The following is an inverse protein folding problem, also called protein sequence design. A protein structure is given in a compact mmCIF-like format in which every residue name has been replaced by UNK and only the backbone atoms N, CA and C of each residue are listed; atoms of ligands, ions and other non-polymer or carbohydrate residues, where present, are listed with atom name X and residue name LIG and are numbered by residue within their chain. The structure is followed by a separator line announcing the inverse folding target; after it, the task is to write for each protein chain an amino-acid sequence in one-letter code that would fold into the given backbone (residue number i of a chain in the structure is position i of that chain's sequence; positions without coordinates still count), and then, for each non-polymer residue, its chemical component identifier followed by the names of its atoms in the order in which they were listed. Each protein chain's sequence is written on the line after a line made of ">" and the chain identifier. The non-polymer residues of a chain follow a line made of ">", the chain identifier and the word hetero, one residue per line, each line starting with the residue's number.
data_IF_755550005277
#
_entry.id   IF_755550005277
#
_cell.length_a   1.000
_cell.length_b   1.000
_cell.length_c   1.000
_cell.angle_alpha   90.00
_cell.angle_beta   90.00
_cell.angle_gamma   90.00
#
_symmetry.space_group_name_H-M   'P 1'
#
loop_
_entity.id
_entity.type
_entity.pdbx_description
1 polymer ?
#
# COMPACT_ATOMS: atom_id res chain seq x y z
N UNK A 1 -9.48 -6.42 6.06
CA UNK A 1 -8.86 -5.51 4.95
C UNK A 1 -9.99 -6.14 3.47
N UNK A 2 -10.63 -4.80 3.14
CA UNK A 2 -11.21 -4.70 2.07
C UNK A 2 -10.49 -5.09 0.67
N UNK A 3 -10.78 -6.21 0.04
CA UNK A 3 -10.58 -6.38 -1.77
C UNK A 3 -11.34 -5.93 -2.53
N UNK A 4 -11.00 -4.73 -3.66
CA UNK A 4 -11.65 -4.39 -4.33
C UNK A 4 -11.03 -5.24 -5.92
N UNK A 5 -12.07 -5.53 -6.18
CA UNK A 5 -11.90 -6.26 -7.50
C UNK A 5 -12.95 -5.89 -8.92
N UNK A 6 -11.52 -5.84 -10.03
CA UNK A 6 -12.49 -5.35 -11.50
C UNK A 6 -11.85 -6.37 -12.37
N UNK A 7 -12.87 -6.49 -13.53
CA UNK A 7 -12.61 -7.48 -14.54
C UNK A 7 -12.57 -9.07 -14.06
N UNK A 8 -13.30 -9.82 -13.33
CA UNK A 8 -13.39 -11.07 -12.11
C UNK A 8 -13.78 -12.11 -13.05
N UNK A 9 -13.77 -12.02 -14.10
CA UNK A 9 -14.33 -12.97 -15.14
C UNK A 9 -12.81 -12.79 -16.30
N UNK A 10 -12.08 -11.89 -16.28
CA UNK A 10 -10.66 -12.45 -17.06
C UNK A 10 -9.74 -13.53 -16.17
N UNK A 11 -8.99 -14.05 -17.57
CA UNK A 11 -8.42 -15.25 -16.70
C UNK A 11 -6.88 -14.72 -16.02
N UNK A 12 -6.23 -13.46 -16.60
CA UNK A 12 -5.14 -13.18 -16.01
C UNK A 12 -5.16 -12.34 -15.26
N UNK A 13 -4.37 -12.24 -13.69
CA UNK A 13 -4.65 -11.70 -12.73
C UNK A 13 -3.76 -10.93 -12.37
N UNK A 14 -3.96 -9.51 -11.64
CA UNK A 14 -2.87 -8.79 -11.47
C UNK A 14 -3.19 -8.21 -10.30
N UNK A 15 -2.41 -8.21 -9.55
CA UNK A 15 -2.68 -7.72 -8.22
C UNK A 15 -2.31 -6.37 -7.78
N UNK A 16 -2.03 -5.60 -7.33
CA UNK A 16 -1.51 -3.55 -7.23
C UNK A 16 -2.08 -3.49 -5.37
N UNK A 17 -0.86 -3.28 -5.17
CA UNK A 17 -0.68 -2.75 -3.85
C UNK A 17 -0.19 -1.49 -3.62
N UNK A 18 -0.89 -0.70 -2.85
CA UNK A 18 -0.53 0.92 -2.47
C UNK A 18 0.25 1.03 -1.82
N UNK A 19 1.12 2.34 -1.69
CA UNK A 19 2.02 2.64 -0.87
C UNK A 19 1.61 3.16 0.50
N UNK A 20 2.09 3.57 1.34
CA UNK A 20 1.70 4.23 2.55
C UNK A 20 1.34 5.33 2.37
N UNK A 21 0.09 6.37 3.47
CA UNK A 21 -0.30 7.13 3.13
C UNK A 21 -0.94 7.54 1.83
N UNK A 22 -1.79 6.77 1.68
CA UNK A 22 -2.37 6.68 0.53
C UNK A 22 -3.24 5.41 0.55
N UNK A 23 -4.48 4.94 -0.13
CA UNK A 23 -5.63 4.05 -0.37
C UNK A 23 -5.44 3.28 -1.19
N UNK A 24 -6.42 2.66 -1.48
CA UNK A 24 -6.62 2.01 -2.59
C UNK A 24 -7.00 2.54 -4.03
N UNK A 25 -7.33 3.90 -3.63
CA UNK A 25 -8.15 4.42 -5.21
C UNK A 25 -6.76 5.30 -5.84
N UNK A 26 -5.64 4.92 -5.27
CA UNK A 26 -4.51 5.12 -5.72
C UNK A 26 -4.07 4.81 -6.95
N UNK A 27 -4.71 3.52 -6.86
CA UNK A 27 -4.89 3.17 -8.58
C UNK A 27 -6.09 3.66 -9.97
N UNK A 28 -6.85 4.30 -9.19
CA UNK A 28 -8.48 4.75 -9.51
C UNK A 28 -7.51 4.92 -11.38
N UNK A 29 -7.23 5.66 -11.90
CA UNK A 29 -6.75 6.31 -13.24
C UNK A 29 -6.13 4.80 -13.82
N UNK A 30 -5.35 3.86 -13.25
CA UNK A 30 -4.71 2.44 -13.56
C UNK A 30 -6.18 1.52 -14.31
N UNK A 31 -7.09 1.52 -13.23
CA UNK A 31 -8.29 0.64 -13.27
C UNK A 31 -9.12 0.91 -14.68
N UNK A 32 -9.59 1.55 -15.04
CA UNK A 32 -9.91 1.61 -16.51
C UNK A 32 -8.89 1.56 -17.80
N UNK A 33 -7.74 1.72 -17.46
CA UNK A 33 -6.78 0.79 -18.54
C UNK A 33 -6.51 -0.27 -18.40
N UNK A 34 -6.51 -1.75 -17.38
CA UNK A 34 -6.48 -2.79 -17.35
C UNK A 34 -7.53 -3.60 -16.82
N UNK A 35 -9.19 -3.21 -16.60
CA UNK A 35 -9.82 -3.84 -16.28
C UNK A 35 -10.81 -4.60 -17.14
N UNK A 36 -10.44 -4.08 -18.64
CA UNK A 36 -10.91 -4.94 -19.77
C UNK A 36 -10.46 -5.99 -19.95
N UNK A 37 -9.08 -6.06 -19.82
CA UNK A 37 -8.17 -7.38 -20.15
C UNK A 37 -7.98 -8.49 -18.76
N UNK A 38 -7.91 -7.82 -17.94
CA UNK A 38 -7.18 -8.50 -16.42
C UNK A 38 -7.90 -8.57 -15.18
N UNK A 39 -8.32 -9.67 -14.36
CA UNK A 39 -8.74 -9.63 -13.16
C UNK A 39 -7.78 -8.83 -12.31
N UNK A 40 -8.43 -7.50 -11.79
CA UNK A 40 -7.62 -6.88 -11.24
C UNK A 40 -8.22 -6.70 -9.59
N UNK A 41 -7.06 -7.19 -8.79
CA UNK A 41 -7.41 -7.17 -7.05
C UNK A 41 -6.69 -6.03 -6.27
N UNK A 42 -7.31 -5.10 -5.95
CA UNK A 42 -6.76 -3.92 -5.44
C UNK A 42 -7.04 -4.13 -3.87
N UNK A 43 -6.16 -4.28 -2.76
CA UNK A 43 -6.40 -4.88 -1.35
C UNK A 43 -6.06 -3.04 -0.98
N UNK A 44 -7.54 -3.19 -0.02
CA UNK A 44 -7.42 -1.98 0.80
C UNK A 44 -6.38 -2.09 2.07
N UNK A 45 -5.73 -1.43 2.43
CA UNK A 45 -4.69 -2.04 3.71
C UNK A 45 -5.34 -1.98 4.90
N UNK A 46 -4.93 -2.71 6.40
CA UNK A 46 -5.01 -2.57 7.19
C UNK A 46 -4.63 -1.05 7.46
N UNK A 47 -5.70 -0.23 8.52
CA UNK A 47 -5.23 1.14 9.27
C UNK A 47 -5.52 2.04 7.53
N UNK A 48 -5.81 1.86 6.47
CA UNK A 48 -6.06 2.33 5.14
C UNK A 48 -7.42 2.20 4.64
N UNK A 49 -8.01 1.49 5.17
CA UNK A 49 -9.14 0.79 4.81
C UNK A 49 -10.58 1.56 5.23
N UNK A 50 -11.02 2.16 4.48
CA UNK A 50 -12.62 3.35 4.70
C UNK A 50 -13.35 2.15 5.27
N UNK A 51 -13.57 1.24 4.65
CA UNK A 51 -14.99 -0.05 5.33
C UNK A 51 -14.74 -0.55 6.53
N UNK A 52 -13.06 -0.56 6.93
CA UNK A 52 -13.09 -1.06 8.10
C UNK A 52 -11.45 0.03 8.78
N UNK A 53 -12.24 0.81 9.52
CA UNK A 53 -11.56 1.90 9.66
C UNK A 53 -10.88 2.04 11.29
N UNK A 54 -11.43 0.56 11.96
CA UNK A 54 -10.54 0.39 13.37
C UNK A 54 -9.72 -0.64 13.08
N UNK A 55 -9.60 -1.38 11.67
CA UNK A 55 -8.63 -2.67 11.48
C UNK A 55 -7.12 -1.76 11.26
N UNK A 56 -6.30 -1.83 12.18
CA UNK A 56 -4.50 -1.65 12.09
C UNK A 56 -4.18 -3.06 11.63
N UNK A 57 -2.74 -2.73 11.04
CA UNK A 57 -1.70 -3.86 10.97
C UNK A 57 -0.67 -4.11 11.64
N UNK A 58 -0.04 -5.47 12.44
CA UNK A 58 1.09 -5.15 13.08
C UNK A 58 2.46 -4.80 12.39
N UNK A 59 2.34 -5.87 10.73
CA UNK A 59 3.28 -5.85 10.50
C UNK A 59 2.88 -6.16 8.81
N UNK A 60 4.07 -5.73 8.32
CA UNK A 60 4.12 -6.19 6.68
C UNK A 60 3.87 -7.48 6.54
N UNK A 61 4.52 -8.86 7.31
CA UNK A 61 4.11 -9.80 7.56
C UNK A 61 2.99 -10.28 7.80
N UNK A 62 2.51 -9.50 8.37
CA UNK A 62 1.08 -10.40 8.98
C UNK A 62 0.09 -10.17 7.39
N UNK A 63 -0.01 -8.66 6.86
CA UNK A 63 -0.64 -8.45 5.62
C UNK A 63 -0.63 -8.85 3.91
N UNK A 64 0.66 -9.23 4.03
CA UNK A 64 1.19 -10.33 3.05
C UNK A 64 0.69 -11.70 3.42
N UNK A 65 0.80 -12.19 4.37
CA UNK A 65 -0.15 -13.30 5.02
C UNK A 65 -1.67 -13.53 4.85
N UNK A 66 -2.38 -12.26 5.41
CA UNK A 66 -3.89 -12.44 5.27
C UNK A 66 -4.50 -11.75 3.28
N UNK A 67 -3.51 -11.48 2.65
CA UNK A 67 -3.90 -11.40 1.26
C UNK A 67 -3.39 -12.63 0.58
N UNK A 68 -2.38 -13.14 0.79
CA UNK A 68 -2.12 -14.85 0.42
C UNK A 68 -3.47 -15.58 0.80
N UNK A 69 -3.74 -15.73 2.21
CA UNK A 69 -4.57 -16.50 2.39
C UNK A 69 -6.07 -16.25 1.62
N UNK A 70 -6.59 -14.78 1.43
CA UNK A 70 -7.71 -14.37 0.73
C UNK A 70 -7.74 -14.97 -0.70
N UNK A 71 -6.32 -14.95 -1.11
CA UNK A 71 -5.85 -15.60 -2.60
C UNK A 71 -6.80 -17.32 -2.82
N UNK A 72 -5.90 -17.89 -1.59
CA UNK A 72 -6.42 -19.12 -1.77
C UNK A 72 -7.42 -19.32 -1.72
N UNK A 73 -8.64 -18.78 -0.70
CA UNK A 73 -10.06 -19.23 -0.45
C UNK A 73 -10.59 -19.07 -1.67
N UNK A 74 -10.22 -17.80 -2.04
CA UNK A 74 -10.71 -17.30 -3.83
C UNK A 74 -10.22 -18.06 -4.45
N UNK A 75 -9.72 -19.26 -4.72
CA UNK A 75 -9.28 -20.12 -5.49
C UNK A 75 -7.89 -19.78 -6.39
N UNK A 76 -7.71 -18.85 -6.53
CA UNK A 76 -6.54 -17.64 -6.88
C UNK A 76 -5.43 -18.33 -6.35
N UNK A 77 -4.33 -19.04 -7.46
CA UNK A 77 -3.08 -19.94 -6.99
C UNK A 77 -1.99 -19.15 -7.61
N UNK A 78 -2.57 -18.76 -8.73
CA UNK A 78 -1.10 -17.85 -9.87
C UNK A 78 -1.95 -16.28 -9.80
N UNK A 79 -0.69 -16.10 -9.99
CA UNK A 79 -1.08 -14.33 -10.11
C UNK A 79 0.13 -14.22 -11.70
N UNK A 80 -0.74 -13.47 -12.68
CA UNK A 80 0.25 -13.08 -13.52
C UNK A 80 1.55 -11.85 -13.38
N UNK A 81 0.67 -11.16 -12.69
CA UNK A 81 1.72 -9.69 -12.31
C UNK A 81 1.25 -9.25 -10.79
N UNK A 82 2.14 -9.39 -9.79
CA UNK A 82 2.06 -8.51 -8.53
C UNK A 82 2.96 -7.23 -8.12
N UNK A 83 2.22 -6.08 -7.92
CA UNK A 83 2.21 -4.62 -8.28
C UNK A 83 2.48 -4.23 -6.67
N UNK A 84 3.99 -3.77 -6.10
CA UNK A 84 3.55 -2.66 -5.17
C UNK A 84 4.40 -1.83 -4.94
N UNK A 85 4.02 -0.30 -4.70
CA UNK A 85 4.73 0.56 -4.53
C UNK A 85 5.19 0.91 -3.06
N UNK A 86 6.63 1.42 -2.64
CA UNK A 86 6.89 1.33 -1.09
C UNK A 86 6.84 0.60 -0.65
N UNK A 87 5.50 0.74 0.67
CA UNK A 87 5.53 -0.76 1.70
C UNK A 87 4.81 -1.22 0.79
N UNK A 88 4.01 -1.33 0.00
CA UNK A 88 3.37 -2.52 -1.33
C UNK A 88 4.39 -3.56 -1.92
N UNK A 89 5.56 -3.03 -2.35
CA UNK A 89 6.74 -3.33 -2.33
C UNK A 89 7.62 -4.26 -1.57
N UNK A 90 7.48 -3.71 -0.35
CA UNK A 90 8.11 -4.64 0.80
C UNK A 90 6.59 -6.25 0.75
N UNK A 91 5.98 -5.67 1.00
CA UNK A 91 4.63 -6.90 0.83
C UNK A 91 4.78 -7.60 -0.48
N UNK A 92 5.08 -7.41 -1.50
CA UNK A 92 5.13 -8.59 -3.03
C UNK A 92 6.79 -8.90 -2.47
N UNK A 93 7.83 -8.69 -2.00
CA UNK A 93 8.82 -9.29 -1.70
C UNK A 93 9.01 -10.45 -0.36
N UNK A 94 7.89 -10.16 0.54
CA UNK A 94 7.41 -11.13 1.66
C UNK A 94 7.01 -12.49 0.71
N UNK A 95 5.42 -11.95 0.14
CA UNK A 95 5.00 -12.92 -0.79
C UNK A 95 5.91 -14.06 -1.64
N UNK A 96 6.69 -13.10 -2.31
CA UNK A 96 7.82 -13.86 -3.23
C UNK A 96 8.66 -15.12 -2.19
N UNK A 97 9.18 -14.29 -1.10
CA UNK A 97 9.58 -15.41 -0.34
C UNK A 97 9.18 -16.30 0.36
N UNK A 98 7.44 -16.09 0.81
CA UNK A 98 7.02 -17.31 0.95
C UNK A 98 6.24 -18.42 0.23
N UNK A 99 6.57 -18.05 -1.45
CA UNK A 99 6.02 -18.82 -1.71
C UNK A 99 4.38 -19.66 -1.86
N UNK A 100 3.35 -19.14 -1.39
CA UNK A 100 2.12 -19.60 -0.99
C UNK A 100 1.49 -19.67 -2.41
N UNK A 101 2.07 -18.58 -2.97
CA UNK A 101 1.25 -18.47 -4.56
C UNK A 101 2.28 -18.08 -5.76
N UNK A 102 1.61 -18.74 -6.72
CA UNK A 102 2.69 -18.79 -8.02
C UNK A 102 2.73 -17.15 -8.06
N UNK A 103 3.91 -16.46 -8.66
CA UNK A 103 3.83 -15.17 -9.16
C UNK A 103 4.50 -15.28 -9.96
N UNK A 104 4.27 -14.86 -11.49
CA UNK A 104 4.56 -14.87 -12.78
C UNK A 104 5.91 -13.79 -12.69
N UNK A 105 5.07 -12.86 -12.51
CA UNK A 105 5.65 -11.19 -12.52
C UNK A 105 5.71 -10.69 -11.45
N UNK A 106 6.60 -10.18 -10.74
CA UNK A 106 6.87 -9.24 -9.66
C UNK A 106 7.48 -7.83 -10.02
N UNK A 107 6.33 -6.52 -9.50
CA UNK A 107 6.85 -5.10 -9.82
C UNK A 107 7.39 -4.73 -8.62
N UNK A 108 8.55 -4.07 -7.91
CA UNK A 108 8.92 -3.62 -7.17
C UNK A 108 8.82 -2.10 -7.30
N UNK A 109 7.89 -1.17 -7.00
CA UNK A 109 8.19 0.25 -7.43
C UNK A 109 9.06 0.95 -6.01
N UNK A 110 9.96 1.35 -5.98
CA UNK A 110 10.61 2.16 -5.24
C UNK A 110 10.44 1.49 -3.74
N UNK A 111 10.68 -0.17 -3.89
CA UNK A 111 10.09 -0.93 -2.59
C UNK A 111 11.00 -0.41 -1.90
N UNK A 112 11.20 -0.89 -0.22
CA UNK A 112 11.84 -0.94 1.03
C UNK A 112 12.77 -2.34 0.63
N UNK A 113 14.25 -2.41 0.07
CA UNK A 113 14.81 -2.84 0.49
C UNK A 113 14.84 -3.92 1.56
N UNK A 114 15.56 -5.64 2.07
CA UNK A 114 15.61 -6.42 2.67
C UNK A 114 16.54 -6.30 3.54
N UNK A 115 17.42 -4.97 3.17
CA UNK A 115 18.61 -4.64 3.93
C UNK A 115 18.40 -3.71 5.14
N UNK A 116 18.57 -4.79 6.26
CA UNK A 116 18.39 -4.00 7.81
C UNK A 116 19.37 -3.19 8.40
N UNK A 117 19.23 -2.08 8.44
CA UNK A 117 20.08 -1.66 8.92
C UNK A 117 20.11 -1.74 10.55
N UNK A 118 21.37 -1.03 11.04
CA UNK A 118 21.41 -1.46 12.65
C UNK A 118 19.79 -0.83 13.25
N UNK A 119 19.54 -1.66 14.48
CA UNK A 119 18.49 -1.26 15.47
C UNK A 119 18.28 0.14 15.55
N UNK A 120 19.77 0.66 15.97
CA UNK A 120 19.53 2.00 16.41
C UNK A 120 18.94 2.91 15.30
N UNK A 121 19.92 2.75 14.04
CA UNK A 121 19.39 3.60 12.61
C UNK A 121 18.47 3.59 12.72
N UNK A 122 17.68 2.07 12.28
CA UNK A 122 15.79 2.00 12.17
C UNK A 122 15.08 2.47 12.97
N UNK A 123 15.25 2.38 14.47
CA UNK A 123 14.86 3.69 15.71
C UNK A 123 14.26 4.69 15.24
N UNK A 124 15.64 5.68 14.94
CA UNK A 124 15.83 6.68 14.90
C UNK A 124 15.39 7.30 13.44
N UNK A 125 14.88 6.67 12.39
CA UNK A 125 14.25 7.13 11.24
C UNK A 125 12.55 6.40 11.58
N UNK A 126 12.43 5.40 12.04
CA UNK A 126 11.14 5.26 12.30
C UNK A 126 10.65 6.86 13.58
N UNK A 127 11.01 6.67 14.66
CA UNK A 127 11.10 8.22 14.87
C UNK A 127 10.77 9.18 14.32
N UNK A 128 11.87 9.54 13.53
CA UNK A 128 12.01 10.94 12.72
C UNK A 128 10.11 11.35 11.83
N UNK A 129 10.30 9.65 11.07
CA UNK A 129 8.97 9.84 10.03
C UNK A 129 7.74 9.90 10.85
N UNK A 130 7.88 8.92 11.94
CA UNK A 130 6.31 8.83 12.91
C UNK A 130 6.05 10.45 13.19
N UNK A 131 6.98 11.57 13.72
CA UNK A 131 6.80 12.94 14.31
C UNK A 131 6.68 13.44 12.77
N UNK A 132 7.27 13.21 11.35
CA UNK A 132 6.90 14.28 10.19
C UNK A 132 6.06 13.92 10.08
N UNK A 133 5.12 12.73 9.58
CA UNK A 133 3.86 11.69 9.26
C UNK A 133 2.83 12.47 10.74
N UNK A 134 2.77 12.72 11.64
CA UNK A 134 1.95 13.45 12.75
C UNK A 134 1.82 14.62 12.87
N UNK A 135 3.12 15.63 12.49
CA UNK A 135 2.77 17.06 11.97
C UNK A 135 2.24 17.30 11.18
N UNK A 136 2.38 16.83 9.98
CA UNK A 136 1.67 16.50 8.58
C UNK A 136 0.06 16.69 8.95
N UNK A 137 -0.24 15.45 10.18
CA UNK A 137 -1.58 15.21 10.62
C UNK A 137 -2.52 16.27 11.14
N UNK A 138 -0.83 17.07 11.97
CA UNK A 138 -1.95 18.09 12.91
C UNK A 138 -1.80 19.28 11.94
N UNK A 139 -1.01 19.91 11.42
CA UNK A 139 -0.49 20.99 10.24
C UNK A 139 -1.59 20.97 9.34
N UNK A 140 -2.16 19.86 8.69
CA UNK A 140 -2.52 19.66 7.53
C UNK A 140 -2.01 20.30 5.86
N UNK A 141 -2.64 20.69 5.19
CA UNK A 141 -2.17 21.60 3.97
C UNK A 141 -1.28 22.05 4.13
N UNK A 142 -1.48 23.57 4.80
CA UNK A 142 -0.28 24.73 4.72
C UNK A 142 1.31 24.37 5.54
N UNK A 143 1.35 22.69 6.04
CA UNK A 143 2.34 22.38 6.50
C UNK A 143 3.37 22.02 5.52
N UNK A 144 2.36 20.69 4.56
CA UNK A 144 2.54 20.11 3.44
C UNK A 144 3.12 21.04 1.98
N UNK A 145 2.41 22.07 2.18
CA UNK A 145 2.59 22.96 1.07
C UNK A 145 4.11 23.31 0.98
N UNK A 146 4.66 23.99 2.13
CA UNK A 146 6.03 24.29 2.75
C UNK A 146 7.12 23.27 2.83
N UNK A 147 6.54 21.56 3.58
CA UNK A 147 7.78 21.17 3.37
C UNK A 147 7.89 19.98 2.05
N UNK A 148 6.46 19.57 1.11
CA UNK A 148 7.09 19.41 -0.46
C UNK A 148 6.97 20.33 -1.14
N UNK A 149 7.90 20.33 -2.33
CA UNK A 149 7.83 21.08 -3.56
C UNK A 149 6.77 21.15 -4.30
N UNK A 150 6.19 22.14 -4.90
CA UNK A 150 5.06 22.23 -5.60
C UNK A 150 5.68 22.17 -7.06
N UNK A 151 6.79 21.72 -7.25
CA UNK A 151 6.94 20.93 -8.90
C UNK A 151 7.07 19.24 -8.73
N UNK A 152 6.83 18.88 -7.80
CA UNK A 152 6.59 17.33 -7.58
C UNK A 152 5.16 16.71 -7.00
N UNK A 153 4.30 17.29 -6.00
CA UNK A 153 3.19 17.11 -6.50
C UNK A 153 1.89 18.61 -6.00
N UNK A 154 1.17 18.17 -6.84
CA UNK A 154 -0.31 19.32 -6.83
C UNK A 154 -1.07 19.21 -5.85
N UNK A 155 -1.27 20.45 -6.04
CA UNK A 155 -2.52 20.78 -4.76
C UNK A 155 -3.63 19.86 -4.29
N UNK A 156 -3.96 19.07 -5.52
CA UNK A 156 -4.76 17.99 -5.36
C UNK A 156 -4.23 16.56 -4.80
N UNK A 157 -3.11 16.04 -4.72
CA UNK A 157 -2.67 15.63 -4.23
C UNK A 157 -1.91 15.50 -2.98
N UNK A 158 -1.61 16.83 -2.52
CA UNK A 158 -1.49 17.99 -1.01
C UNK A 158 -3.15 17.48 -0.41
N UNK A 159 -3.78 17.69 -0.80
CA UNK A 159 -4.78 17.75 -0.56
C UNK A 159 -5.36 16.02 0.12
N UNK A 160 -5.42 15.15 -0.79
CA UNK A 160 -5.86 13.80 -0.91
C UNK A 160 -4.33 13.15 0.16
N UNK A 161 -3.39 13.35 0.48
CA UNK A 161 -2.69 13.53 1.44
C UNK A 161 -3.20 13.59 3.27
N UNK A 162 -3.76 14.90 2.80
CA UNK A 162 -4.30 15.35 3.98
C UNK A 162 -5.56 14.68 3.98
N UNK A 163 -6.45 14.26 3.59
CA UNK A 163 -7.64 13.32 3.78
C UNK A 163 -6.94 11.72 4.58
N UNK A 164 -6.12 11.39 4.13
CA UNK A 164 -5.64 10.06 4.14
C UNK A 164 -4.98 10.45 5.68
N UNK A 165 -3.98 11.51 5.96
CA UNK A 165 -3.16 11.63 7.24
C UNK A 165 -4.22 11.69 8.48
N UNK A 166 -5.32 12.42 8.02
CA UNK A 166 -6.61 12.57 8.76
C UNK A 166 -7.02 11.12 9.02
N UNK A 167 -7.19 10.30 8.43
CA UNK A 167 -7.98 9.15 8.68
C UNK A 167 -7.29 8.27 9.47
N UNK A 168 -6.01 8.07 8.77
CA UNK A 168 -4.98 6.99 9.92
C UNK A 168 -4.33 6.98 11.03
N UNK A 169 -4.79 6.14 11.66
CA UNK A 169 -4.34 5.92 13.25
C UNK A 169 -2.93 6.44 13.89
N UNK A 170 -2.95 6.74 14.49
CA UNK A 170 -1.06 7.33 15.34
C UNK A 170 -0.58 5.67 15.26
N UNK A 171 -1.55 4.98 15.44
CA UNK A 171 -0.85 3.33 15.70
C UNK A 171 -0.14 3.03 13.91
N UNK A 172 -1.33 2.95 13.08
CA UNK A 172 -0.73 2.82 11.54
C UNK A 172 0.49 3.38 11.23
N UNK A 173 0.68 5.24 11.73
CA UNK A 173 2.08 5.43 11.54
C UNK A 173 3.22 4.94 12.29
N UNK A 174 2.82 4.70 13.50
CA UNK A 174 4.04 3.70 13.83
C UNK A 174 4.45 2.43 13.71
#
# INVERSE_FOLDING_TARGET
>A
MTIHEYGANREKVIVLIHPSVVMWDYFENVIPLLKDKYHLIIPALPGYDEENPNEDFTSVEEIADNLAKWLIEHKIRTIDTLYGCSMGGAIVLKMIAEQKIIIKNAVCDGGITPYQLPRLITRFIAVKDFLMISMGKIGGLGLLEKAFSTDEYSKEDLKYIVKVLHFISYKTIW
#
